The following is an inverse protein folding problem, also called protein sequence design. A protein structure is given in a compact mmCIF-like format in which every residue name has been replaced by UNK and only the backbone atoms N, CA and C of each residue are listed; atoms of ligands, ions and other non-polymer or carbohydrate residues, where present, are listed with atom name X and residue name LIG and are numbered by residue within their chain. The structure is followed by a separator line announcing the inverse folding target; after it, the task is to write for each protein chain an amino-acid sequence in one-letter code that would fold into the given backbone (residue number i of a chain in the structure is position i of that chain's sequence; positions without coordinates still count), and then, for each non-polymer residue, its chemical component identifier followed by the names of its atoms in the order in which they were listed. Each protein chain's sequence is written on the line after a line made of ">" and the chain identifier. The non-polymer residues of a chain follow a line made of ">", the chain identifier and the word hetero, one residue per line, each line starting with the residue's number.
data_IF_574901919888
#
_entry.id   IF_574901919888
#
_cell.length_a   1.000
_cell.length_b   1.000
_cell.length_c   1.000
_cell.angle_alpha   90.00
_cell.angle_beta   90.00
_cell.angle_gamma   90.00
#
_symmetry.space_group_name_H-M   'P 1'
#
loop_
_entity.id
_entity.type
_entity.pdbx_description
1 polymer ?
#
# COMPACT_ATOMS: atom_id res chain seq x y z
N UNK A 1 -3.25 52.27 -3.99
CA UNK A 1 -4.69 52.27 -3.73
C UNK A 1 -5.00 51.39 -4.16
N UNK A 2 -5.17 49.82 -3.59
CA UNK A 2 -5.42 48.56 -4.13
C UNK A 2 -6.80 48.04 -3.79
N UNK A 3 -7.42 48.08 -4.50
CA UNK A 3 -8.85 47.75 -3.90
C UNK A 3 -8.97 46.20 -3.90
N UNK A 4 -9.04 45.19 -2.51
CA UNK A 4 -9.10 44.09 -2.49
C UNK A 4 -10.62 44.42 -2.52
N UNK A 5 -11.69 43.22 -3.40
CA UNK A 5 -12.70 42.95 -3.15
C UNK A 5 -12.82 41.48 -2.80
N UNK A 6 -13.11 41.13 -1.48
CA UNK A 6 -13.26 40.09 -1.03
C UNK A 6 -14.78 39.34 -1.44
N UNK A 7 -15.39 38.39 -1.97
CA UNK A 7 -16.81 37.96 -1.91
C UNK A 7 -16.73 36.75 -1.41
N UNK A 8 -17.62 36.30 -0.64
CA UNK A 8 -18.19 35.10 0.30
C UNK A 8 -19.10 34.43 -0.75
N UNK A 9 -18.10 32.89 -1.15
CA UNK A 9 -18.82 31.41 -1.29
C UNK A 9 -18.85 30.56 -0.16
N UNK A 10 -19.75 31.08 0.59
CA UNK A 10 -19.55 30.00 1.87
C UNK A 10 -19.16 30.71 3.07
N UNK A 11 -18.38 29.54 4.00
CA UNK A 11 -17.58 29.35 5.25
C UNK A 11 -16.22 30.04 4.81
N UNK A 12 -15.60 29.87 3.41
CA UNK A 12 -13.87 30.20 3.58
C UNK A 12 -13.51 31.63 2.42
N UNK A 13 -12.62 31.63 3.06
CA UNK A 13 -11.74 33.11 2.75
C UNK A 13 -10.38 32.97 1.32
N UNK A 14 -11.09 32.81 0.56
CA UNK A 14 -9.51 32.62 -0.41
C UNK A 14 -9.35 33.85 -1.21
N UNK A 15 -7.67 34.60 -0.91
CA UNK A 15 -6.87 35.18 -1.30
C UNK A 15 -6.82 34.59 -2.63
N UNK A 16 -6.97 35.71 -3.98
CA UNK A 16 -6.32 35.96 -5.04
C UNK A 16 -5.30 36.76 -5.16
N UNK A 17 -4.50 36.59 -5.80
CA UNK A 17 -3.72 37.82 -6.08
C UNK A 17 -4.18 38.80 -7.44
N UNK A 18 -3.88 40.02 -7.69
CA UNK A 18 -4.22 40.56 -8.84
C UNK A 18 -5.24 39.88 -9.97
N UNK A 19 -6.56 39.92 -9.92
CA UNK A 19 -7.35 38.95 -11.31
C UNK A 19 -8.74 40.28 -11.94
N UNK A 20 -7.94 40.55 -13.23
CA UNK A 20 -8.37 41.23 -14.13
C UNK A 20 -9.58 41.58 -14.42
N UNK A 21 -10.60 40.12 -14.13
CA UNK A 21 -11.72 40.18 -14.28
C UNK A 21 -12.33 38.85 -14.33
N UNK A 22 -13.97 38.57 -13.41
CA UNK A 22 -14.41 37.32 -13.51
C UNK A 22 -15.36 37.85 -13.87
N UNK A 23 -15.57 36.49 -14.58
CA UNK A 23 -17.57 36.78 -15.46
C UNK A 23 -18.40 35.05 -15.18
N UNK A 24 -19.16 34.81 -14.14
CA UNK A 24 -20.07 34.30 -13.95
C UNK A 24 -21.03 33.99 -15.16
N UNK A 25 -21.48 32.58 -15.35
CA UNK A 25 -22.65 32.34 -16.20
C UNK A 25 -23.14 30.86 -15.80
N UNK A 26 -23.93 31.36 -14.97
CA UNK A 26 -24.59 29.62 -14.61
C UNK A 26 -25.34 28.76 -15.20
N UNK A 27 -25.08 27.81 -14.97
CA UNK A 27 -25.99 26.81 -15.50
C UNK A 27 -26.53 25.32 -14.62
N UNK A 28 -27.68 24.82 -14.73
CA UNK A 28 -28.07 23.84 -13.32
C UNK A 28 -27.62 23.19 -13.72
N UNK A 29 -26.15 22.52 -13.75
CA UNK A 29 -25.30 21.70 -13.43
C UNK A 29 -23.77 21.37 -12.91
N UNK A 30 -23.55 22.37 -11.99
CA UNK A 30 -22.40 21.70 -10.70
C UNK A 30 -21.13 21.47 -11.52
N UNK A 31 -20.52 22.37 -12.60
CA UNK A 31 -18.95 22.58 -12.00
C UNK A 31 -18.62 24.04 -12.40
N UNK A 32 -17.82 24.85 -11.37
CA UNK A 32 -17.79 26.38 -11.83
C UNK A 32 -16.41 25.92 -12.28
N UNK A 33 -15.35 26.65 -13.06
CA UNK A 33 -14.16 26.26 -13.51
C UNK A 33 -13.68 28.12 -13.22
N UNK A 34 -12.69 28.27 -12.67
CA UNK A 34 -11.99 29.48 -12.50
C UNK A 34 -10.69 29.66 -13.19
N UNK A 35 -10.50 31.18 -13.88
CA UNK A 35 -9.04 31.15 -15.03
C UNK A 35 -8.23 32.36 -13.87
N UNK A 36 -6.94 32.11 -14.03
CA UNK A 36 -6.35 32.48 -13.24
C UNK A 36 -5.11 33.07 -14.53
N UNK A 37 -5.04 33.68 -14.74
CA UNK A 37 -3.47 34.21 -16.15
C UNK A 37 -2.26 34.75 -15.09
N UNK A 38 -1.58 33.96 -15.85
CA UNK A 38 -0.31 34.31 -16.14
C UNK A 38 0.58 33.54 -16.95
N UNK A 39 1.74 34.88 -17.89
CA UNK A 39 1.78 35.13 -19.46
C UNK A 39 3.06 33.53 -19.57
N UNK A 40 2.85 32.30 -18.51
CA UNK A 40 3.79 31.07 -19.46
C UNK A 40 2.59 30.29 -19.91
N UNK A 41 2.16 30.01 -21.02
CA UNK A 41 1.17 29.09 -21.24
C UNK A 41 0.79 28.15 -20.59
N UNK A 42 0.46 27.71 -20.18
CA UNK A 42 0.06 26.04 -20.15
C UNK A 42 -1.20 25.76 -21.07
N UNK A 43 -1.13 25.01 -21.71
CA UNK A 43 -2.26 24.64 -22.87
C UNK A 43 -3.33 23.79 -22.53
N UNK A 44 -4.42 23.93 -22.58
CA UNK A 44 -5.32 23.09 -21.92
C UNK A 44 -6.33 22.34 -22.91
N UNK A 45 -6.38 21.48 -23.25
CA UNK A 45 -7.17 20.72 -24.40
C UNK A 45 -8.64 20.31 -23.89
N UNK A 46 -9.15 21.68 -24.68
CA UNK A 46 -10.67 21.86 -24.71
C UNK A 46 -11.54 20.31 -25.58
N UNK A 47 -12.04 19.44 -24.97
CA UNK A 47 -12.50 18.59 -25.69
C UNK A 47 -14.02 18.82 -25.72
N UNK A 48 -14.73 18.44 -27.14
CA UNK A 48 -16.49 18.41 -27.19
C UNK A 48 -16.92 17.69 -25.70
N UNK A 49 -18.60 17.52 -25.66
CA UNK A 49 -18.97 16.90 -24.62
C UNK A 49 -19.14 15.65 -25.34
N UNK A 50 -18.17 14.31 -25.21
CA UNK A 50 -18.53 13.54 -25.44
C UNK A 50 -20.30 12.75 -24.32
N UNK A 51 -20.83 11.79 -25.40
CA UNK A 51 -22.37 11.49 -25.13
C UNK A 51 -22.35 10.41 -24.00
N UNK A 52 -21.23 10.11 -23.54
CA UNK A 52 -20.87 9.45 -22.16
C UNK A 52 -19.89 10.43 -21.13
N UNK A 53 -20.37 10.25 -20.36
CA UNK A 53 -19.26 10.84 -18.80
C UNK A 53 -18.50 9.42 -18.73
N UNK A 54 -16.88 10.13 -19.27
CA UNK A 54 -15.68 9.16 -18.99
C UNK A 54 -15.72 9.04 -17.00
N UNK A 55 -16.17 8.20 -16.83
CA UNK A 55 -16.49 7.45 -15.68
C UNK A 55 -15.76 6.42 -15.59
N UNK A 56 -14.94 6.45 -14.44
CA UNK A 56 -13.51 5.43 -14.23
C UNK A 56 -14.67 3.63 -14.38
N UNK A 57 -14.22 3.29 -14.88
CA UNK A 57 -14.50 1.60 -15.20
C UNK A 57 -13.32 0.96 -14.04
N UNK A 58 -13.86 0.16 -13.68
CA UNK A 58 -13.18 -0.87 -12.89
C UNK A 58 -12.68 -2.41 -13.53
N UNK A 59 -11.32 -2.37 -12.93
CA UNK A 59 -10.93 -3.08 -13.74
C UNK A 59 -11.33 -4.67 -13.13
N UNK A 60 -11.11 -5.53 -14.39
CA UNK A 60 -11.46 -7.18 -13.70
C UNK A 60 -10.78 -7.52 -12.86
N UNK A 61 -11.57 -8.28 -11.55
CA UNK A 61 -10.81 -8.93 -10.36
C UNK A 61 -10.37 -10.79 -10.82
N UNK A 62 -9.54 -11.03 -9.78
CA UNK A 62 -9.00 -10.30 -8.98
C UNK A 62 -7.83 -9.49 -9.36
N UNK A 63 -7.71 -8.55 -8.78
CA UNK A 63 -6.27 -7.71 -9.10
C UNK A 63 -5.03 -8.27 -8.41
N UNK A 64 -3.82 -8.70 -9.23
CA UNK A 64 -2.91 -9.75 -8.42
C UNK A 64 -1.54 -8.47 -8.94
N UNK A 65 -1.21 -7.48 -8.04
CA UNK A 65 -0.27 -6.79 -8.19
C UNK A 65 0.53 -7.27 -7.11
N UNK A 66 1.00 -8.39 -6.92
CA UNK A 66 1.44 -8.96 -5.37
C UNK A 66 3.38 -8.82 -6.28
N UNK A 67 4.22 -8.89 -4.98
CA UNK A 67 5.37 -9.23 -5.29
C UNK A 67 6.09 -10.46 -5.77
N UNK A 68 7.27 -10.76 -6.72
CA UNK A 68 7.03 -12.07 -6.94
C UNK A 68 7.28 -12.90 -5.88
N UNK A 69 7.04 -14.07 -6.44
CA UNK A 69 7.36 -15.59 -5.35
C UNK A 69 8.57 -15.81 -5.08
N UNK A 70 8.86 -16.22 -4.04
CA UNK A 70 10.20 -16.65 -3.25
C UNK A 70 9.81 -18.07 -3.11
N UNK A 71 10.98 -18.90 -3.68
CA UNK A 71 11.18 -20.41 -4.23
C UNK A 71 11.21 -20.64 -2.53
N UNK A 72 10.24 -21.73 -1.86
CA UNK A 72 10.91 -22.48 -0.78
C UNK A 72 11.46 -21.77 0.09
N UNK A 73 10.39 -21.12 1.13
CA UNK A 73 10.79 -20.58 2.63
C UNK A 73 11.27 -21.56 3.68
N UNK A 74 12.38 -21.34 4.29
CA UNK A 74 12.78 -22.02 5.30
C UNK A 74 12.66 -21.56 6.36
N UNK A 75 11.45 -22.39 7.70
CA UNK A 75 11.25 -21.87 8.73
C UNK A 75 9.78 -21.47 8.20
N UNK A 76 9.88 -20.42 9.75
CA UNK A 76 8.57 -19.08 9.76
C UNK A 76 7.36 -19.85 9.95
N UNK A 77 6.78 -21.52 10.12
CA UNK A 77 5.63 -21.80 9.93
C UNK A 77 4.84 -21.29 10.97
N UNK A 78 5.47 -20.51 12.39
CA UNK A 78 4.40 -20.37 13.33
C UNK A 78 4.00 -18.80 12.59
N UNK A 79 5.07 -18.12 12.74
CA UNK A 79 4.86 -16.57 12.17
C UNK A 79 4.12 -16.25 10.79
N UNK A 80 3.88 -17.53 10.26
CA UNK A 80 2.89 -17.81 8.66
C UNK A 80 1.44 -17.91 9.16
N UNK A 81 1.76 -18.75 10.55
CA UNK A 81 0.54 -18.97 10.77
C UNK A 81 -0.61 -18.41 11.80
N UNK A 82 0.25 -17.30 12.24
CA UNK A 82 -0.09 -16.25 13.04
C UNK A 82 -0.70 -14.93 12.52
N UNK A 83 0.03 -14.70 11.01
CA UNK A 83 -0.13 -13.94 10.06
C UNK A 83 -1.52 -14.16 9.51
N UNK A 84 -1.68 -15.59 8.73
CA UNK A 84 -3.09 -15.94 8.18
C UNK A 84 -4.45 -16.18 8.71
N UNK A 85 -4.02 -16.18 10.64
CA UNK A 85 -5.30 -16.04 11.47
C UNK A 85 -5.65 -14.90 11.28
N UNK A 86 -4.82 -13.89 11.65
CA UNK A 86 -4.52 -12.44 11.96
C UNK A 86 -5.32 -11.45 10.73
N UNK A 87 -4.79 -12.29 9.46
CA UNK A 87 -5.59 -11.51 8.32
C UNK A 87 -6.77 -12.32 7.87
N UNK A 88 -7.19 -13.41 7.91
CA UNK A 88 -8.52 -13.78 7.70
C UNK A 88 -9.74 -12.96 9.06
N UNK A 89 -9.38 -12.69 9.60
CA UNK A 89 -10.15 -11.44 10.45
C UNK A 89 -9.99 -9.75 10.24
N UNK A 90 -9.21 -9.34 8.99
CA UNK A 90 -9.21 -8.14 8.54
C UNK A 90 -8.38 -7.33 9.36
N UNK A 91 -7.88 -8.00 10.34
CA UNK A 91 -6.38 -7.38 11.23
C UNK A 91 -5.60 -7.02 10.22
N UNK A 92 -5.19 -5.59 11.00
CA UNK A 92 -3.07 -5.05 10.70
C UNK A 92 -2.17 -5.81 11.01
N UNK A 93 -1.43 -6.23 10.24
CA UNK A 93 -0.44 -7.38 10.90
C UNK A 93 1.25 -6.57 10.27
N UNK A 94 1.94 -6.82 11.18
CA UNK A 94 3.21 -6.22 11.24
C UNK A 94 4.26 -7.62 11.52
N UNK A 95 5.43 -7.42 10.28
CA UNK A 95 6.16 -8.11 10.89
C UNK A 95 7.85 -6.87 11.26
N UNK A 96 8.21 -7.25 12.15
CA UNK A 96 9.34 -6.38 12.36
C UNK A 96 10.87 -7.45 13.29
N UNK A 97 11.68 -6.46 13.00
CA UNK A 97 12.89 -7.11 13.26
C UNK A 97 14.50 -6.42 12.61
N UNK A 98 15.65 -6.96 12.47
CA UNK A 98 16.59 -6.51 12.30
C UNK A 98 16.57 -6.69 10.77
N UNK A 99 17.24 -5.99 10.16
CA UNK A 99 17.28 -5.29 8.44
C UNK A 99 18.05 -7.43 8.26
N UNK A 100 17.56 -7.60 7.02
CA UNK A 100 17.78 -8.90 6.44
C UNK A 100 17.49 -10.27 6.77
N UNK A 101 16.75 -9.84 8.02
CA UNK A 101 15.81 -11.38 8.85
C UNK A 101 14.59 -12.18 8.12
N UNK A 102 14.52 -11.92 6.77
CA UNK A 102 13.52 -12.40 5.78
C UNK A 102 12.25 -11.57 5.91
N UNK A 103 11.77 -10.74 6.17
CA UNK A 103 10.42 -9.79 6.71
C UNK A 103 10.24 -9.94 4.88
N UNK A 104 10.71 -9.12 4.15
CA UNK A 104 10.05 -9.41 2.09
C UNK A 104 9.92 -10.28 2.38
N UNK A 105 10.93 -11.36 2.18
CA UNK A 105 10.39 -12.80 1.78
C UNK A 105 9.65 -13.41 2.31
N UNK A 106 8.93 -13.19 3.63
CA UNK A 106 7.81 -13.88 4.24
C UNK A 106 6.39 -13.11 3.91
N UNK A 107 6.50 -11.69 3.38
CA UNK A 107 5.32 -11.22 2.92
C UNK A 107 5.27 -11.62 1.32
N UNK A 108 6.43 -12.23 1.07
CA UNK A 108 6.44 -12.42 -0.55
C UNK A 108 5.73 -13.90 -0.27
N UNK A 109 5.67 -15.03 0.43
CA UNK A 109 4.98 -16.14 0.56
C UNK A 109 3.84 -15.67 1.07
N UNK A 110 3.28 -15.19 2.31
CA UNK A 110 2.07 -14.52 2.29
C UNK A 110 1.24 -14.24 0.82
N UNK A 111 1.74 -13.73 -0.07
CA UNK A 111 1.27 -13.15 -1.11
C UNK A 111 0.73 -13.96 -1.90
N UNK A 112 1.16 -15.24 -1.77
CA UNK A 112 0.98 -16.29 -2.82
C UNK A 112 0.34 -17.73 -2.02
N UNK A 113 -0.23 -17.45 -0.27
CA UNK A 113 -0.53 -18.28 -0.07
C UNK A 113 -1.96 -18.47 -0.70
N UNK A 114 -2.78 -19.86 -0.46
CA UNK A 114 -4.12 -19.71 -1.11
C UNK A 114 -5.20 -19.39 0.30
N UNK A 115 -4.84 -19.38 1.61
CA UNK A 115 -5.48 -18.73 2.41
C UNK A 115 -5.75 -17.52 2.19
N UNK A 116 -4.86 -16.53 1.70
CA UNK A 116 -4.70 -15.01 1.25
C UNK A 116 -5.73 -14.75 0.11
N UNK A 117 -5.39 -16.20 -0.91
CA UNK A 117 -6.55 -15.91 -2.26
C UNK A 117 -8.06 -15.80 -1.85
N UNK A 118 -8.64 -16.99 -0.59
CA UNK A 118 -9.87 -17.30 -0.02
C UNK A 118 -10.86 -15.86 0.62
N UNK A 119 -9.48 -15.37 1.37
CA UNK A 119 -10.03 -14.17 2.47
C UNK A 119 -10.11 -12.62 1.56
N UNK A 120 -9.10 -12.67 0.40
CA UNK A 120 -9.00 -11.20 -0.27
C UNK A 120 -9.38 -11.87 -1.90
N UNK A 121 -10.50 -11.60 -2.02
CA UNK A 121 -11.36 -12.25 -3.29
C UNK A 121 -10.93 -11.28 -3.97
N UNK A 122 -11.19 -9.95 -4.18
CA UNK A 122 -10.67 -8.71 -5.22
C UNK A 122 -9.01 -8.43 -4.96
N UNK A 123 -8.45 -9.16 -4.53
CA UNK A 123 -6.71 -9.07 -4.88
C UNK A 123 -5.86 -8.70 -4.05
N UNK A 124 -4.46 -8.96 -4.44
CA UNK A 124 -3.80 -8.46 -3.50
C UNK A 124 -2.98 -6.85 -4.41
N UNK A 125 -2.42 -6.02 -3.77
CA UNK A 125 -1.80 -4.64 -3.71
C UNK A 125 -0.69 -4.45 -3.28
N UNK A 126 0.77 -4.81 -4.03
CA UNK A 126 2.22 -4.62 -2.93
C UNK A 126 2.66 -3.23 -4.25
N UNK A 127 2.33 -2.06 -3.53
CA UNK A 127 2.72 -0.77 -3.92
C UNK A 127 4.19 -0.58 -3.89
N UNK A 128 4.44 0.15 -4.72
CA UNK A 128 6.38 0.37 -4.97
C UNK A 128 6.41 0.82 -3.66
N UNK A 129 8.13 0.11 -2.95
CA UNK A 129 8.44 0.61 -2.17
C UNK A 129 8.90 2.28 -1.91
N UNK A 130 8.57 2.68 -1.11
CA UNK A 130 9.41 4.06 -0.68
C UNK A 130 9.27 5.23 -2.14
N UNK A 131 7.97 4.81 -2.54
CA UNK A 131 6.45 5.61 -3.74
C UNK A 131 5.54 6.46 -2.63
N UNK A 132 5.01 6.21 -1.01
CA UNK A 132 4.38 6.76 -0.85
C UNK A 132 5.15 7.38 0.78
N UNK A 133 4.53 9.09 0.90
CA UNK A 133 4.86 9.38 2.54
C UNK A 133 3.69 9.99 3.00
N UNK A 134 2.33 9.36 2.46
CA UNK A 134 1.41 10.26 3.07
C UNK A 134 0.50 8.90 2.37
N UNK A 135 -0.90 9.11 3.06
CA UNK A 135 -1.76 7.97 3.18
C UNK A 135 -2.81 8.16 1.58
N UNK A 136 -2.72 9.75 1.58
CA UNK A 136 -3.52 10.17 -0.03
C UNK A 136 -2.59 9.83 -1.08
N UNK A 137 -1.42 9.26 -1.24
CA UNK A 137 -0.64 8.99 -2.45
C UNK A 137 -0.98 7.38 -2.84
N UNK A 138 -0.87 6.39 -1.03
CA UNK A 138 -1.39 5.08 -1.41
C UNK A 138 -2.84 4.79 -2.02
N UNK A 139 -3.77 6.00 -1.38
CA UNK A 139 -4.86 6.06 -1.98
C UNK A 139 -5.46 6.00 -2.94
N UNK A 140 -4.90 6.81 -3.92
CA UNK A 140 -4.36 7.36 -5.32
C UNK A 140 -3.80 5.96 -5.82
N UNK A 141 -3.02 4.99 -5.55
CA UNK A 141 -2.29 4.11 -6.02
C UNK A 141 -3.91 3.12 -6.09
N UNK A 142 -4.21 2.83 -4.94
CA UNK A 142 -5.33 2.12 -5.06
C UNK A 142 -6.35 1.99 -5.42
N UNK A 143 -6.83 3.15 -5.62
CA UNK A 143 -8.00 3.86 -6.76
C UNK A 143 -7.62 3.05 -7.91
N UNK A 144 -6.30 3.61 -8.37
CA UNK A 144 -5.63 3.51 -10.13
C UNK A 144 -5.04 1.65 -10.08
N UNK A 145 -5.43 0.86 -9.09
CA UNK A 145 -4.98 -0.49 -9.15
C UNK A 145 -6.47 -1.73 -9.31
N UNK A 146 -7.37 -0.59 -8.85
CA UNK A 146 -8.95 -0.74 -9.13
C UNK A 146 -9.70 -0.39 -10.12
N UNK A 147 -9.15 0.66 -10.68
CA UNK A 147 -9.76 1.46 -11.55
C UNK A 147 -9.25 2.43 -12.66
N UNK A 148 -9.76 2.00 -13.72
CA UNK A 148 -8.57 3.05 -15.02
C UNK A 148 -9.92 4.12 -15.30
N UNK A 149 -9.13 5.10 -15.80
CA UNK A 149 -10.16 6.25 -16.91
C UNK A 149 -9.22 6.77 -18.05
N UNK A 150 -10.14 6.86 -18.88
CA UNK A 150 -9.65 7.31 -20.37
C UNK A 150 -9.22 8.44 -20.47
N UNK A 151 -9.42 9.31 -19.99
CA UNK A 151 -9.31 11.14 -19.08
C UNK A 151 -8.55 10.95 -18.18
N UNK A 152 -7.30 11.97 -18.38
CA UNK A 152 -6.64 12.50 -16.80
C UNK A 152 -7.53 13.14 -15.85
N UNK A 153 -8.04 11.74 -14.81
CA UNK A 153 -8.97 12.55 -13.66
C UNK A 153 -8.29 11.89 -12.63
N UNK A 154 -8.16 12.80 -11.44
CA UNK A 154 -7.89 12.55 -10.05
C UNK A 154 -8.80 12.63 -9.69
N UNK A 155 -9.53 11.28 -8.87
CA UNK A 155 -10.52 10.99 -7.89
C UNK A 155 -10.07 11.95 -6.53
N UNK A 156 -11.09 12.91 -5.86
CA UNK A 156 -11.40 12.98 -4.93
C UNK A 156 -10.69 12.33 -3.63
N UNK A 157 -10.54 11.95 -2.11
CA UNK A 157 -10.13 11.24 -1.27
C UNK A 157 -11.76 10.16 -0.80
N UNK A 158 -12.26 11.41 -0.79
CA UNK A 158 -13.90 10.67 -0.24
C UNK A 158 -14.14 10.28 -1.61
N UNK A 159 -13.72 10.65 -2.50
CA UNK A 159 -14.53 9.72 -4.03
C UNK A 159 -13.78 8.26 -3.74
N UNK A 160 -12.36 8.17 -3.56
CA UNK A 160 -11.38 6.78 -3.70
C UNK A 160 -11.95 5.85 -2.49
N UNK A 161 -11.93 6.86 -1.25
CA UNK A 161 -12.72 5.68 0.03
C UNK A 161 -13.80 5.40 -0.33
N UNK A 162 -15.21 6.30 -1.02
CA UNK A 162 -16.21 5.56 -1.47
C UNK A 162 -16.58 4.60 -2.58
N UNK A 163 -15.32 4.23 -3.45
CA UNK A 163 -15.20 3.68 -4.64
C UNK A 163 -14.59 2.48 -4.45
N UNK A 164 -13.56 2.05 -3.25
CA UNK A 164 -12.84 1.20 -2.37
C UNK A 164 -13.72 0.18 -1.73
N UNK A 165 -14.29 0.87 -1.13
CA UNK A 165 -15.20 0.86 0.27
C UNK A 165 -15.81 -0.75 0.32
N UNK A 166 -16.68 -1.19 -0.90
CA UNK A 166 -17.15 -2.33 -0.67
C UNK A 166 -15.90 -3.55 -1.31
N UNK A 167 -14.52 -3.29 -1.62
CA UNK A 167 -13.32 -3.95 -1.80
C UNK A 167 -12.94 -4.88 -0.88
N UNK A 168 -12.78 -5.91 -0.80
CA UNK A 168 -12.09 -7.31 -0.10
C UNK A 168 -10.49 -7.15 -0.72
N UNK A 169 -9.85 -6.76 -0.30
CA UNK A 169 -8.19 -6.92 -0.52
C UNK A 169 -7.17 -7.08 0.35
N UNK A 170 -5.91 -7.36 0.46
CA UNK A 170 -4.59 -7.43 1.35
C UNK A 170 -3.74 -6.13 0.16
N UNK A 171 -3.19 -5.34 1.27
CA UNK A 171 -2.26 -4.34 0.98
C UNK A 171 -1.07 -4.51 1.59
N UNK A 172 -0.02 -5.07 1.05
CA UNK A 172 1.16 -5.34 1.29
C UNK A 172 2.54 -3.91 1.25
N UNK A 173 2.56 -3.20 2.42
CA UNK A 173 3.32 -2.16 2.46
C UNK A 173 5.10 -2.36 3.13
N UNK A 174 5.98 -2.91 2.19
CA UNK A 174 7.14 -2.98 2.88
C UNK A 174 7.76 -1.71 2.65
N UNK A 175 8.49 -1.44 4.32
CA UNK A 175 9.00 -0.10 4.18
C UNK A 175 8.45 1.45 4.18
N UNK A 176 7.52 1.66 4.47
CA UNK A 176 6.37 2.32 4.22
C UNK A 176 6.65 3.54 5.31
N UNK A 177 6.69 5.43 4.68
CA UNK A 177 7.21 5.93 5.78
C UNK A 177 5.55 6.21 6.55
N UNK A 178 4.10 5.38 6.60
CA UNK A 178 3.05 6.03 7.33
C UNK A 178 3.06 5.68 8.78
N UNK A 179 2.39 6.52 9.07
CA UNK A 179 2.46 6.62 10.44
C UNK A 179 0.95 5.94 10.97
N UNK A 180 1.37 5.25 12.32
CA UNK A 180 0.01 4.32 12.62
C UNK A 180 -0.92 5.32 12.96
N UNK A 181 -1.21 6.56 12.92
CA UNK A 181 -2.98 6.74 13.25
C UNK A 181 -3.06 7.08 11.93
N UNK A 182 -2.52 6.97 10.62
CA UNK A 182 -3.03 7.17 9.48
C UNK A 182 -3.53 5.89 9.17
N UNK A 183 -2.75 4.60 9.08
CA UNK A 183 -2.98 3.38 9.19
C UNK A 183 -4.41 2.92 9.85
N UNK A 184 -4.61 3.25 11.23
CA UNK A 184 -5.55 3.04 11.79
C UNK A 184 -7.18 3.97 10.86
N UNK A 185 -6.85 5.02 10.95
CA UNK A 185 -7.48 5.80 10.23
C UNK A 185 -7.84 5.29 8.67
N UNK A 186 -7.38 4.70 8.02
CA UNK A 186 -7.43 3.80 6.66
C UNK A 186 -8.02 2.94 6.66
N UNK A 187 -7.81 1.57 7.72
CA UNK A 187 -8.48 0.44 8.72
C UNK A 187 -10.18 1.08 8.76
N UNK A 188 -10.19 1.90 9.43
CA UNK A 188 -11.34 2.55 9.84
C UNK A 188 -12.31 3.16 8.61
N UNK A 189 -11.74 3.55 7.29
CA UNK A 189 -12.42 3.88 6.24
C UNK A 189 -12.68 2.75 5.20
N UNK A 190 -11.62 1.56 5.45
CA UNK A 190 -11.66 0.61 4.45
C UNK A 190 -11.54 -0.67 5.37
N UNK A 191 -12.61 -1.09 6.07
CA UNK A 191 -12.77 -2.19 7.02
C UNK A 191 -12.36 -3.40 6.03
N UNK A 192 -12.64 -3.77 4.86
CA UNK A 192 -12.72 -5.15 3.98
C UNK A 192 -11.18 -5.03 3.63
N UNK A 193 -10.22 -4.06 4.11
CA UNK A 193 -8.89 -4.38 3.52
C UNK A 193 -7.88 -4.31 4.42
N UNK A 194 -6.87 -5.47 4.36
CA UNK A 194 -5.58 -5.74 5.50
C UNK A 194 -5.07 -4.89 4.72
N UNK A 195 -4.10 -5.07 5.84
CA UNK A 195 -2.51 -4.24 5.71
C UNK A 195 -1.75 -5.19 6.06
N UNK A 196 -0.59 -5.82 5.62
CA UNK A 196 0.69 -5.97 6.12
C UNK A 196 1.58 -5.17 6.03
N UNK A 197 2.74 -5.26 6.90
CA UNK A 197 3.74 -4.14 6.79
C UNK A 197 4.91 -5.31 7.73
N UNK A 198 6.05 -4.80 6.89
CA UNK A 198 7.04 -4.74 7.52
C UNK A 198 7.91 -3.47 7.32
N UNK A 199 8.27 -3.94 8.94
CA UNK A 199 9.50 -2.68 9.40
C UNK A 199 10.53 -3.13 10.18
N UNK A 200 11.55 -2.34 10.82
CA UNK A 200 12.61 -2.47 11.59
C UNK A 200 12.19 -2.91 12.31
N UNK A 201 11.73 -1.89 13.39
CA UNK A 201 11.42 -1.80 14.75
C UNK A 201 9.80 -1.86 14.91
N UNK A 202 9.07 -2.53 16.40
CA UNK A 202 7.55 -2.28 16.30
C UNK A 202 6.73 -0.89 15.99
N UNK A 203 6.20 -0.68 15.17
CA UNK A 203 5.66 0.06 15.13
C UNK A 203 3.99 -0.16 15.49
N UNK A 204 3.23 -1.18 15.92
CA UNK A 204 1.76 -1.68 15.92
C UNK A 204 2.39 -1.81 17.49
N UNK A 205 1.57 -0.67 18.29
CA UNK A 205 1.40 -0.87 19.84
C UNK A 205 -0.18 -1.10 20.22
N UNK A 206 -0.70 -1.82 19.88
CA UNK A 206 -2.24 -2.50 20.25
C UNK A 206 -2.97 -3.12 19.50
N UNK A 207 -3.53 -1.77 18.73
CA UNK A 207 -4.18 -2.21 17.55
C UNK A 207 -3.40 -2.95 16.31
N UNK A 208 -3.93 -4.58 15.98
CA UNK A 208 -3.44 -5.17 14.91
C UNK A 208 -2.28 -6.52 15.66
N UNK A 209 -1.36 -7.10 14.79
CA UNK A 209 -1.07 -8.30 15.42
C UNK A 209 0.56 -7.51 14.08
N UNK A 210 1.42 -7.64 15.37
CA UNK A 210 2.81 -7.71 15.74
C UNK A 210 3.33 -8.64 15.70
N UNK A 211 4.24 -9.52 14.88
CA UNK A 211 5.31 -10.70 14.95
C UNK A 211 6.70 -10.19 14.73
N UNK A 212 7.23 -11.13 15.89
CA UNK A 212 8.54 -10.16 15.61
C UNK A 212 9.31 -11.41 15.19
N UNK A 213 10.62 -11.30 13.98
CA UNK A 213 11.13 -12.35 13.19
C UNK A 213 12.66 -12.02 13.85
N UNK A 214 12.93 -13.34 14.66
CA UNK A 214 14.55 -13.50 15.17
C UNK A 214 15.15 -14.18 14.45
N UNK A 215 15.95 -14.70 14.47
CA UNK A 215 16.70 -16.00 13.74
C UNK A 215 16.28 -17.16 13.61
N UNK A 216 16.39 -17.66 12.62
CA UNK A 216 16.14 -19.32 11.76
C UNK A 216 16.43 -20.24 13.12
N UNK A 217 15.71 -21.11 13.55
CA UNK A 217 16.26 -22.38 14.37
C UNK A 217 17.39 -22.85 13.54
N UNK A 218 18.31 -23.54 14.36
CA UNK A 218 19.53 -24.35 13.75
C UNK A 218 19.44 -25.18 12.98
N UNK A 219 17.77 -26.40 12.97
CA UNK A 219 17.59 -27.08 11.66
C UNK A 219 17.70 -25.74 10.41
N UNK A 220 16.66 -25.71 10.94
CA UNK A 220 16.18 -24.78 9.41
C UNK A 220 17.24 -23.73 9.14
N UNK A 221 18.30 -22.82 9.73
CA UNK A 221 19.79 -22.79 9.12
C UNK A 221 20.37 -23.38 8.28
N UNK A 222 20.83 -24.74 9.19
CA UNK A 222 21.87 -25.40 8.37
C UNK A 222 20.82 -25.94 6.92
N UNK A 223 19.81 -26.25 6.99
CA UNK A 223 18.55 -26.34 6.30
C UNK A 223 18.74 -25.70 4.97
N UNK A 224 18.58 -23.63 5.67
CA UNK A 224 19.27 -22.92 4.54
C UNK A 224 21.11 -23.33 3.80
N UNK A 225 21.52 -23.40 4.20
CA UNK A 225 23.13 -23.75 4.19
C UNK A 225 22.78 -24.66 2.98
N UNK A 226 22.50 -26.02 3.78
CA UNK A 226 21.93 -26.67 2.40
C UNK A 226 21.28 -26.44 1.16
N UNK A 227 20.55 -25.41 1.20
CA UNK A 227 20.09 -25.16 -0.26
C UNK A 227 21.06 -24.31 -0.82
N UNK A 228 21.09 -23.35 -0.13
CA UNK A 228 22.62 -22.30 -1.07
C UNK A 228 24.11 -23.35 -1.64
N UNK A 229 24.01 -24.44 -1.04
CA UNK A 229 25.33 -24.86 -2.00
C UNK A 229 24.58 -26.19 -2.50
N UNK A 230 23.25 -26.07 -2.61
CA UNK A 230 22.67 -27.15 -3.63
C UNK A 230 23.14 -28.82 -3.15
N UNK A 231 23.56 -28.95 -2.42
CA UNK A 231 23.65 -30.38 -2.24
C UNK A 231 23.93 -30.46 -0.15
N UNK A 232 23.63 -31.74 0.56
CA UNK A 232 23.77 -31.99 1.41
C UNK A 232 25.05 -31.69 2.35
N UNK A 233 24.77 -30.98 3.58
CA UNK A 233 26.27 -30.99 4.38
C UNK A 233 26.82 -32.71 4.69
N UNK A 234 28.32 -32.48 4.70
CA UNK A 234 28.78 -33.60 5.34
C UNK A 234 29.09 -33.52 7.10
N UNK A 235 29.39 -34.35 7.63
CA UNK A 235 29.42 -34.84 9.01
C UNK A 235 30.19 -33.14 9.42
N UNK A 236 31.58 -32.99 8.71
CA UNK A 236 32.29 -31.98 9.69
C UNK A 236 31.44 -30.80 8.93
N UNK A 237 31.10 -30.46 7.96
CA UNK A 237 30.71 -29.22 7.20
C UNK A 237 28.97 -28.91 8.14
N UNK A 238 28.40 -30.28 8.60
CA UNK A 238 27.87 -29.90 9.59
C UNK A 238 27.90 -29.25 11.15
N UNK A 239 29.24 -29.64 11.56
CA UNK A 239 29.25 -28.92 12.68
C UNK A 239 29.97 -27.75 12.58
N UNK A 240 30.64 -27.83 11.67
CA UNK A 240 31.49 -26.20 11.14
C UNK A 240 30.19 -25.10 10.99
N UNK A 241 29.07 -25.52 10.29
CA UNK A 241 27.85 -24.78 9.66
C UNK A 241 26.99 -24.49 11.27
N UNK A 242 27.28 -25.60 12.28
CA UNK A 242 26.37 -25.51 13.27
C UNK A 242 26.90 -23.91 14.27
N UNK A 243 28.01 -23.96 14.64
CA UNK A 243 28.75 -22.75 15.19
C UNK A 243 28.97 -21.93 14.42
N UNK A 244 28.89 -21.90 12.85
CA UNK A 244 28.59 -19.95 12.15
C UNK A 244 27.25 -19.88 12.95
N UNK A 245 25.85 -20.49 12.31
CA UNK A 245 24.63 -20.31 12.51
C UNK A 245 24.43 -20.29 13.80
N UNK A 246 24.94 -20.09 14.76
CA UNK A 246 24.74 -20.15 16.07
C UNK A 246 25.70 -18.54 16.34
N UNK A 247 26.54 -18.35 15.76
CA UNK A 247 27.97 -17.15 15.72
C UNK A 247 26.94 -16.02 15.22
N UNK A 248 25.88 -16.59 14.09
CA UNK A 248 25.15 -15.28 13.36
C UNK A 248 24.03 -15.49 14.25
N UNK A 249 23.83 -15.91 15.07
CA UNK A 249 22.15 -16.14 15.94
C UNK A 249 20.97 -16.52 14.91
N UNK A 250 21.35 -17.07 14.12
CA UNK A 250 20.75 -17.80 12.81
C UNK A 250 19.92 -16.99 11.76
N UNK A 251 20.61 -15.97 11.77
CA UNK A 251 20.11 -15.32 10.41
C UNK A 251 20.41 -14.99 9.39
N UNK A 252 19.51 -15.31 8.14
CA UNK A 252 19.51 -15.88 6.71
C UNK A 252 20.08 -15.11 6.29
#
# INVERSE_FOLDING_TARGET
>A
MSNQISNLAGNHVIQFGSIEQVSSQSPSSGILQVQIGSLAGSLINISAPQKKPNLPQPHSLPILLAPPSFPLLLGRREEIQVALEALAHHQLVEFYGAVGIGKTVLMQQLAHHPSIASAFPDGIVYPPSRSYQCVSDLLQFLWGAFYSCSVAFKPTETYILQALKDKKALVLLDSVQLKLEELETLRQQLPSFSFLLASVERQLWGEGRSIELGGLPLDDALSLVEQELERPLSSQEYSEGSQLCTALEGKP
#
